data_IF_063625863451
#
_entry.id   IF_063625863451
#
_cell.length_a   1.000
_cell.length_b   1.000
_cell.length_c   1.000
_cell.angle_alpha   90.00
_cell.angle_beta   90.00
_cell.angle_gamma   90.00
#
_symmetry.space_group_name_H-M   'P 1'
#
loop_
_entity.id
_entity.type
_entity.pdbx_description
1 polymer ?
#
# COMPACT_ATOMS: atom_id res chain seq x y z
N UNK A 1 -10.46 -32.25 -32.23
CA UNK A 1 -9.91 -32.87 -31.10
C UNK A 1 -10.06 -31.49 -30.01
N UNK A 2 -10.88 -30.57 -30.64
CA UNK A 2 -10.98 -29.19 -30.18
C UNK A 2 -11.51 -28.38 -28.86
N UNK A 3 -12.44 -29.13 -28.43
CA UNK A 3 -13.58 -28.83 -27.71
C UNK A 3 -13.19 -29.14 -26.39
N UNK A 4 -12.11 -30.08 -25.52
CA UNK A 4 -11.48 -30.47 -24.84
C UNK A 4 -10.65 -29.22 -24.24
N UNK A 5 -9.38 -28.50 -25.52
CA UNK A 5 -8.95 -27.41 -24.81
C UNK A 5 -9.50 -25.95 -24.91
N UNK A 6 -10.44 -26.15 -25.65
CA UNK A 6 -11.47 -25.18 -25.06
C UNK A 6 -12.60 -24.98 -24.03
N UNK A 7 -12.79 -26.20 -23.42
CA UNK A 7 -13.22 -26.19 -22.02
C UNK A 7 -12.32 -26.04 -21.11
N UNK A 8 -11.28 -26.57 -21.35
CA UNK A 8 -10.10 -26.56 -20.07
C UNK A 8 -9.82 -24.97 -19.88
N UNK A 9 -9.68 -24.28 -21.09
CA UNK A 9 -9.45 -23.17 -20.92
C UNK A 9 -10.45 -22.01 -20.08
N UNK A 10 -12.04 -22.89 -20.28
CA UNK A 10 -12.72 -21.73 -19.71
C UNK A 10 -12.91 -21.95 -18.08
N UNK A 11 -12.46 -23.54 -17.82
CA UNK A 11 -12.26 -23.56 -16.25
C UNK A 11 -10.85 -22.95 -15.72
N UNK A 12 -9.89 -23.13 -16.62
CA UNK A 12 -8.79 -22.09 -16.46
C UNK A 12 -8.79 -20.55 -16.16
N UNK A 13 -10.01 -19.69 -16.90
CA UNK A 13 -10.50 -18.69 -16.57
C UNK A 13 -11.30 -18.50 -15.28
N UNK A 14 -12.10 -19.37 -14.47
CA UNK A 14 -12.67 -19.42 -13.41
C UNK A 14 -12.05 -19.31 -12.23
N UNK A 15 -10.57 -19.63 -12.23
CA UNK A 15 -9.24 -20.16 -11.14
C UNK A 15 -8.55 -18.84 -11.15
N UNK A 16 -7.62 -18.45 -12.68
CA UNK A 16 -7.05 -17.62 -12.75
C UNK A 16 -6.83 -16.46 -13.94
N UNK A 17 -6.65 -15.40 -13.60
CA UNK A 17 -6.17 -14.23 -14.65
C UNK A 17 -5.36 -14.78 -15.63
N UNK A 18 -5.32 -13.72 -16.66
CA UNK A 18 -3.79 -14.17 -17.61
C UNK A 18 -3.34 -12.53 -17.41
N UNK A 19 -2.15 -12.60 -17.52
CA UNK A 19 -1.06 -11.65 -17.46
C UNK A 19 0.16 -11.74 -18.33
N UNK A 20 0.62 -11.32 -19.32
CA UNK A 20 1.44 -11.29 -20.44
C UNK A 20 1.53 -12.74 -21.19
N UNK A 21 0.52 -13.14 -20.78
CA UNK A 21 0.37 -15.01 -22.10
C UNK A 21 0.24 -15.83 -20.83
N UNK A 22 0.69 -15.17 -19.49
CA UNK A 22 0.95 -16.55 -18.62
C UNK A 22 -0.65 -16.53 -17.52
N UNK A 23 -1.09 -17.95 -17.23
CA UNK A 23 -1.78 -17.92 -16.32
C UNK A 23 -1.60 -17.90 -14.62
N UNK A 24 -2.18 -16.87 -14.12
CA UNK A 24 -1.87 -16.38 -12.62
C UNK A 24 -3.03 -16.96 -11.51
N UNK A 25 -3.07 -17.31 -10.52
CA UNK A 25 -4.36 -17.27 -9.49
C UNK A 25 -4.65 -16.43 -9.47
N UNK A 26 -6.16 -16.36 -9.14
CA UNK A 26 -6.99 -15.02 -8.58
C UNK A 26 -6.43 -14.84 -7.04
N UNK A 27 -6.80 -13.34 -7.30
CA UNK A 27 -6.42 -13.15 -5.91
C UNK A 27 -7.81 -13.46 -4.30
N UNK A 28 -8.60 -14.11 -5.01
CA UNK A 28 -9.88 -14.32 -4.15
C UNK A 28 -9.94 -15.34 -3.29
N UNK A 29 -8.68 -16.64 -4.64
CA UNK A 29 -8.12 -18.11 -4.28
C UNK A 29 -7.60 -17.95 -3.12
N UNK A 30 -6.57 -16.78 -3.10
CA UNK A 30 -5.31 -16.84 -2.28
C UNK A 30 -5.87 -16.31 -0.98
N UNK A 31 -6.25 -15.82 -1.00
CA UNK A 31 -6.98 -14.61 -0.02
C UNK A 31 -8.55 -14.98 0.22
N UNK A 32 -9.13 -15.92 1.09
CA UNK A 32 -10.48 -15.88 1.10
C UNK A 32 -11.43 -15.25 2.13
N UNK A 33 -12.49 -14.81 1.47
CA UNK A 33 -13.17 -13.82 2.54
C UNK A 33 -13.10 -14.08 4.09
N UNK A 34 -13.47 -13.09 4.78
CA UNK A 34 -12.93 -13.31 6.08
C UNK A 34 -11.81 -13.55 6.87
N UNK A 35 -10.66 -13.53 6.18
CA UNK A 35 -10.13 -14.19 6.63
C UNK A 35 -8.73 -12.46 6.60
N UNK A 36 -7.51 -12.91 6.99
CA UNK A 36 -6.73 -11.65 7.36
C UNK A 36 -4.96 -12.23 7.03
N UNK A 37 -4.34 -11.15 6.57
CA UNK A 37 -2.71 -12.25 6.59
C UNK A 37 -1.93 -11.96 7.83
N UNK A 38 -1.24 -13.31 7.86
CA UNK A 38 -0.37 -14.15 8.78
C UNK A 38 0.47 -13.31 9.56
N UNK A 39 1.25 -12.23 8.47
CA UNK A 39 2.36 -11.47 8.63
C UNK A 39 1.76 -10.13 9.83
N UNK A 40 0.72 -9.17 9.08
CA UNK A 40 0.24 -7.83 9.87
C UNK A 40 -1.32 -7.62 10.25
N UNK A 41 -2.05 -8.62 9.94
CA UNK A 41 -3.71 -8.92 10.35
C UNK A 41 -4.44 -8.13 9.26
N UNK A 42 -3.79 -7.72 7.77
CA UNK A 42 -4.58 -7.26 7.06
C UNK A 42 -5.85 -7.74 6.45
N UNK A 43 -6.97 -7.36 6.66
CA UNK A 43 -7.87 -7.70 5.58
C UNK A 43 -7.72 -8.35 4.59
N UNK A 44 -8.41 -9.58 4.44
CA UNK A 44 -7.95 -10.38 2.83
C UNK A 44 -8.54 -9.32 1.82
N UNK A 45 -9.40 -8.64 1.88
CA UNK A 45 -9.92 -7.99 0.57
C UNK A 45 -9.11 -6.64 0.32
N UNK A 46 -8.40 -6.54 1.50
CA UNK A 46 -7.28 -5.41 1.45
C UNK A 46 -5.45 -5.84 0.52
N UNK A 47 -5.49 -7.29 0.96
CA UNK A 47 -4.58 -8.50 0.08
C UNK A 47 -5.12 -8.41 -1.31
N UNK A 48 -6.33 -8.59 -1.58
CA UNK A 48 -6.98 -9.43 -2.98
C UNK A 48 -6.44 -7.44 -3.77
N UNK A 49 -7.21 -6.43 -3.00
CA UNK A 49 -7.05 -4.52 -3.96
C UNK A 49 -5.28 -4.82 -4.05
N UNK A 50 -4.46 -5.20 -3.27
CA UNK A 50 -2.88 -5.16 -3.34
C UNK A 50 -2.64 -5.93 -4.41
N UNK A 51 -2.77 -7.13 -4.15
CA UNK A 51 -1.96 -7.86 -5.39
C UNK A 51 -2.98 -7.74 -6.42
N UNK A 52 -3.95 -7.75 -6.92
CA UNK A 52 -4.87 -7.50 -7.65
C UNK A 52 -4.15 -5.88 -8.70
N UNK A 53 -4.13 -4.80 -8.11
CA UNK A 53 -3.30 -4.22 -8.12
C UNK A 53 -1.75 -3.80 -8.94
N UNK A 54 -1.18 -5.07 -8.22
CA UNK A 54 0.28 -5.78 -8.36
C UNK A 54 -0.04 -6.16 -10.06
N UNK A 55 -0.64 -7.04 -10.37
CA UNK A 55 -1.08 -8.05 -11.34
C UNK A 55 -1.62 -6.91 -12.72
N UNK A 56 -2.04 -5.93 -12.00
CA UNK A 56 -2.88 -5.35 -13.50
C UNK A 56 -1.49 -4.20 -13.52
N UNK A 57 -0.76 -4.02 -13.44
CA UNK A 57 0.39 -2.65 -13.35
C UNK A 57 1.85 -4.32 -14.05
N UNK A 58 1.77 -5.26 -13.91
CA UNK A 58 2.50 -6.22 -15.03
C UNK A 58 1.32 -6.39 -16.32
N UNK A 59 0.00 -6.24 -16.42
CA UNK A 59 -0.69 -6.15 -17.89
C UNK A 59 0.02 -4.97 -18.54
N UNK A 60 0.25 -3.80 -18.03
CA UNK A 60 0.70 -2.79 -18.69
C UNK A 60 2.14 -2.62 -18.52
N UNK A 61 3.04 -2.89 -17.78
CA UNK A 61 4.48 -2.71 -17.70
C UNK A 61 5.25 -4.15 -17.73
N UNK A 62 6.52 -4.17 -18.41
CA UNK A 62 7.26 -5.12 -18.20
C UNK A 62 7.75 -5.48 -16.33
N UNK A 63 7.68 -4.32 -16.34
CA UNK A 63 8.63 -4.20 -14.78
C UNK A 63 7.50 -3.21 -13.79
N UNK A 64 7.88 -3.58 -12.81
CA UNK A 64 6.88 -2.74 -11.30
C UNK A 64 7.94 -2.09 -10.42
N UNK A 65 7.54 -1.33 -9.96
CA UNK A 65 8.58 -0.48 -8.84
C UNK A 65 7.50 -0.80 -7.39
N UNK A 66 8.58 -1.13 -6.63
CA UNK A 66 7.77 -1.62 -5.19
C UNK A 66 7.29 -0.10 -4.88
N UNK A 67 8.35 0.84 -4.75
CA UNK A 67 7.83 2.33 -4.05
C UNK A 67 6.76 3.00 -4.85
N UNK A 68 6.64 2.63 -5.77
CA UNK A 68 5.04 3.11 -7.18
C UNK A 68 3.84 2.67 -6.31
N UNK A 69 3.86 1.10 -6.01
CA UNK A 69 2.93 0.74 -5.91
C UNK A 69 2.72 0.70 -3.89
N UNK A 70 3.60 0.91 -3.26
CA UNK A 70 3.26 1.38 -1.95
C UNK A 70 2.80 2.92 -1.60
N UNK A 71 2.93 4.13 -2.75
CA UNK A 71 2.42 4.90 -3.05
C UNK A 71 0.90 4.94 -3.32
N UNK A 72 0.65 4.07 -4.02
CA UNK A 72 -0.88 3.81 -4.07
C UNK A 72 -1.65 2.90 -3.43
N UNK A 73 -0.88 1.79 -3.33
CA UNK A 73 -2.17 0.58 -2.39
C UNK A 73 -2.13 0.72 -0.76
N UNK A 74 -2.61 0.44 0.10
CA UNK A 74 -2.21 0.73 1.66
C UNK A 74 -2.27 -0.32 2.50
N UNK A 75 -1.17 -1.13 1.85
CA UNK A 75 -0.75 -2.38 2.48
C UNK A 75 0.61 -1.89 2.75
N UNK A 76 0.90 -2.36 4.03
CA UNK A 76 2.41 -2.39 4.58
C UNK A 76 3.28 -2.72 3.58
N UNK A 77 4.59 -2.31 4.33
CA UNK A 77 5.46 -2.55 3.06
C UNK A 77 6.19 -3.99 2.83
N UNK A 78 5.61 -5.17 4.04
CA UNK A 78 5.96 -5.90 4.03
C UNK A 78 4.84 -7.09 3.37
N UNK A 79 3.81 -7.19 3.06
CA UNK A 79 3.04 -7.18 2.46
C UNK A 79 2.73 -7.30 0.55
N UNK A 80 3.04 -6.17 0.29
CA UNK A 80 3.61 -5.52 -1.21
C UNK A 80 5.06 -6.11 -1.26
N UNK A 81 5.97 -6.76 -0.37
CA UNK A 81 7.39 -7.63 -0.93
C UNK A 81 6.84 -8.99 -1.03
N UNK A 82 6.05 -9.27 0.18
CA UNK A 82 5.41 -10.80 -0.24
C UNK A 82 4.91 -11.46 -1.61
N UNK A 83 3.97 -10.14 -1.78
CA UNK A 83 3.04 -10.31 -2.91
C UNK A 83 3.83 -10.18 -3.97
N UNK A 84 4.90 -9.52 -4.32
CA UNK A 84 5.91 -9.08 -5.47
C UNK A 84 6.71 -10.37 -5.26
N UNK A 85 7.30 -11.07 -4.19
CA UNK A 85 8.10 -12.21 -3.86
C UNK A 85 7.43 -13.89 -4.58
N UNK A 86 5.88 -13.77 -4.33
CA UNK A 86 5.36 -14.81 -5.12
C UNK A 86 5.42 -14.92 -6.32
N UNK A 87 5.20 -13.68 -6.92
CA UNK A 87 4.47 -13.30 -8.45
C UNK A 87 6.17 -13.04 -9.27
N UNK A 88 6.84 -12.20 -8.82
CA UNK A 88 7.90 -12.10 -9.57
C UNK A 88 9.39 -12.13 -9.19
N UNK A 89 10.24 -11.86 -9.61
CA UNK A 89 11.66 -11.89 -9.21
C UNK A 89 12.14 -10.65 -9.80
N UNK A 90 13.08 -10.25 -8.57
CA UNK A 90 14.07 -9.04 -8.71
C UNK A 90 14.86 -9.12 -9.61
N UNK A 91 14.92 -7.61 -10.67
CA UNK A 91 16.16 -7.85 -11.87
C UNK A 91 16.59 -6.63 -11.41
N UNK A 92 18.48 -6.76 -11.11
CA UNK A 92 19.41 -5.72 -11.67
C UNK A 92 18.94 -4.56 -9.77
N UNK A 93 18.55 -3.33 -10.91
CA UNK A 93 17.90 -2.37 -10.13
C UNK A 93 17.27 -2.47 -9.40
N UNK A 94 16.32 -3.00 -8.68
CA UNK A 94 15.15 -3.58 -7.44
C UNK A 94 14.07 -3.15 -8.31
N UNK A 95 13.90 -3.72 -9.95
CA UNK A 95 12.86 -3.45 -10.45
C UNK A 95 12.13 -4.99 -10.31
N UNK A 96 10.68 -4.97 -10.08
CA UNK A 96 10.52 -6.23 -10.24
C UNK A 96 9.67 -7.03 -11.79
N UNK A 97 10.16 -7.84 -12.00
CA UNK A 97 9.96 -8.50 -13.51
C UNK A 97 9.18 -10.07 -12.93
N UNK A 98 7.63 -10.29 -13.76
CA UNK A 98 7.53 -11.37 -13.77
C UNK A 98 8.72 -12.65 -13.58
N UNK A 99 8.22 -13.83 -12.66
CA UNK A 99 8.89 -14.70 -12.80
C UNK A 99 9.18 -15.23 -13.91
N UNK A 100 8.17 -15.42 -15.17
CA UNK A 100 7.86 -16.35 -16.64
C UNK A 100 8.10 -15.37 -16.96
N UNK A 101 8.72 -15.05 -18.43
CA UNK A 101 9.05 -14.68 -19.78
C UNK A 101 7.23 -14.30 -20.43
N UNK A 102 7.15 -13.58 -21.08
CA UNK A 102 6.11 -13.18 -22.23
C UNK A 102 5.76 -14.45 -22.99
N UNK A 103 4.76 -14.98 -22.51
CA UNK A 103 4.19 -16.35 -23.49
C UNK A 103 3.46 -16.03 -24.57
N UNK A 104 4.55 -15.68 -25.96
CA UNK A 104 3.84 -14.87 -27.05
C UNK A 104 3.21 -16.12 -27.87
N UNK A 105 3.47 -17.55 -27.92
CA UNK A 105 2.80 -19.01 -28.48
C UNK A 105 1.58 -18.52 -28.07
N UNK A 106 0.77 -18.60 -26.35
CA UNK A 106 0.16 -18.47 -25.75
C UNK A 106 -1.34 -17.31 -26.13
N UNK A 107 -0.11 -16.18 -26.54
CA UNK A 107 -0.69 -14.88 -26.72
C UNK A 107 -1.65 -14.86 -28.22
N UNK A 108 -0.38 -15.55 -29.23
CA UNK A 108 -0.69 -15.63 -30.58
C UNK A 108 -1.45 -16.90 -30.97
N UNK A 109 -1.80 -18.10 -30.41
CA UNK A 109 -3.11 -19.06 -30.45
C UNK A 109 -4.18 -18.94 -29.75
N UNK A 110 -4.35 -18.14 -29.11
CA UNK A 110 -5.55 -18.00 -27.54
C UNK A 110 -5.79 -16.35 -28.02
N UNK A 111 -6.40 -15.59 -29.36
CA UNK A 111 -5.83 -14.14 -29.05
C UNK A 111 -7.60 -13.78 -28.71
N UNK A 112 -8.65 -14.38 -28.62
CA UNK A 112 -9.82 -14.11 -28.35
C UNK A 112 -9.99 -14.37 -26.19
N UNK A 113 -9.33 -15.10 -26.07
CA UNK A 113 -8.67 -15.54 -24.60
C UNK A 113 -8.33 -14.20 -24.10
N UNK A 114 -7.28 -13.32 -24.98
CA UNK A 114 -6.60 -12.54 -24.45
C UNK A 114 -7.19 -11.49 -24.27
N UNK A 115 -7.86 -11.49 -25.49
CA UNK A 115 -9.23 -9.92 -25.46
C UNK A 115 -9.94 -9.67 -24.58
N UNK A 116 -10.37 -11.51 -24.13
CA UNK A 116 -11.67 -11.25 -23.43
C UNK A 116 -10.82 -11.03 -21.52
N UNK A 117 -10.09 -11.06 -21.64
CA UNK A 117 -8.97 -10.92 -20.01
C UNK A 117 -8.82 -9.57 -20.38
N UNK A 118 -8.17 -9.56 -21.44
CA UNK A 118 -7.84 -7.74 -21.23
C UNK A 118 -9.11 -6.65 -21.24
N UNK A 119 -10.44 -6.93 -21.45
CA UNK A 119 -11.59 -6.62 -21.38
C UNK A 119 -11.56 -6.41 -19.54
N UNK A 120 -11.43 -7.61 -18.89
CA UNK A 120 -11.65 -8.24 -17.67
C UNK A 120 -10.87 -6.86 -16.76
N UNK A 121 -9.50 -7.45 -17.32
CA UNK A 121 -8.87 -6.07 -17.05
C UNK A 121 -9.12 -4.71 -16.66
N UNK A 122 -9.61 -4.27 -17.86
CA UNK A 122 -10.21 -2.74 -17.77
C UNK A 122 -11.26 -2.50 -16.32
N UNK A 123 -12.43 -3.19 -16.78
CA UNK A 123 -13.00 -3.11 -15.56
C UNK A 123 -12.46 -3.23 -14.15
N UNK A 124 -11.81 -4.24 -13.85
CA UNK A 124 -10.39 -4.12 -13.03
C UNK A 124 -10.12 -3.15 -12.11
N UNK A 125 -9.56 -2.54 -13.25
CA UNK A 125 -8.53 -0.91 -13.57
C UNK A 125 -9.86 -0.06 -12.65
N UNK A 126 -11.12 0.04 -13.11
CA UNK A 126 -12.04 0.88 -12.63
C UNK A 126 -12.16 0.87 -11.16
N UNK A 127 -12.88 -0.78 -11.01
CA UNK A 127 -13.01 -1.42 -9.62
C UNK A 127 -11.79 -1.06 -8.72
N UNK A 128 -10.60 -0.77 -9.06
CA UNK A 128 -9.76 -0.45 -7.70
C UNK A 128 -9.63 0.79 -8.15
N UNK A 129 -9.42 1.91 -8.88
CA UNK A 129 -9.30 2.78 -9.16
C UNK A 129 -11.01 3.49 -7.71
N UNK A 130 -12.11 3.06 -7.66
CA UNK A 130 -12.67 3.38 -6.98
C UNK A 130 -12.28 2.85 -5.60
N UNK A 131 -12.12 1.89 -5.25
CA UNK A 131 -12.13 1.18 -4.18
C UNK A 131 -11.00 1.46 -3.28
N UNK A 132 -9.50 2.43 -4.13
CA UNK A 132 -8.58 2.78 -3.40
C UNK A 132 -9.13 4.39 -3.08
N UNK A 133 -9.81 4.94 -4.05
CA UNK A 133 -10.69 6.69 -3.87
C UNK A 133 -11.20 6.35 -2.52
N UNK A 134 -12.35 5.51 -2.29
CA UNK A 134 -13.32 5.40 -1.13
C UNK A 134 -12.49 5.08 0.46
N UNK A 135 -11.09 4.38 0.09
CA UNK A 135 -10.24 4.31 1.34
C UNK A 135 -10.07 5.55 1.97
N UNK A 136 -9.65 6.62 1.08
CA UNK A 136 -9.14 8.21 0.89
C UNK A 136 -10.19 9.14 1.38
N UNK A 137 -11.49 8.76 1.07
CA UNK A 137 -12.56 9.71 2.14
C UNK A 137 -13.05 9.26 3.10
N UNK A 138 -12.90 7.84 4.05
CA UNK A 138 -12.97 7.33 4.57
C UNK A 138 -12.00 7.55 6.32
N UNK A 139 -10.93 7.76 5.82
CA UNK A 139 -9.75 8.39 6.52
C UNK A 139 -9.87 9.78 7.11
N UNK A 140 -10.61 10.58 6.13
CA UNK A 140 -10.43 11.99 6.36
C UNK A 140 -12.00 12.28 6.98
N UNK A 141 -12.55 11.37 7.22
CA UNK A 141 -13.89 11.83 8.06
C UNK A 141 -14.24 11.59 9.27
N UNK A 142 -12.86 11.05 9.94
CA UNK A 142 -12.95 10.88 11.66
C UNK A 142 -12.60 11.60 12.33
N UNK A 143 -12.35 12.61 12.03
CA UNK A 143 -11.70 13.84 13.00
C UNK A 143 -12.72 15.08 13.00
N UNK A 144 -14.17 14.72 12.90
CA UNK A 144 -14.90 15.97 13.54
C UNK A 144 -16.05 15.93 14.28
N UNK A 145 -16.20 15.50 15.32
CA UNK A 145 -16.92 15.74 16.61
C UNK A 145 -16.73 17.15 17.03
N UNK A 146 -17.27 18.10 16.22
CA UNK A 146 -17.76 19.30 16.80
C UNK A 146 -18.80 19.28 17.80
N UNK A 147 -18.25 19.31 19.07
CA UNK A 147 -19.59 20.01 20.10
C UNK A 147 -19.84 21.05 19.37
N UNK A 148 -21.25 21.23 19.12
CA UNK A 148 -22.49 21.97 18.97
C UNK A 148 -23.05 22.07 20.07
N UNK A 149 -22.31 23.09 20.80
CA UNK A 149 -22.87 24.09 21.94
C UNK A 149 -24.22 24.54 21.25
N UNK A 150 -25.62 24.20 21.57
CA UNK A 150 -26.66 25.05 21.22
C UNK A 150 -26.82 26.17 22.91
N UNK A 151 -26.57 27.63 22.47
CA UNK A 151 -26.82 28.91 22.91
C UNK A 151 -27.71 29.01 22.98
N UNK A 152 -29.16 28.72 23.21
CA UNK A 152 -30.30 29.64 22.70
C UNK A 152 -30.00 30.50 24.25
N UNK A 153 -31.05 31.84 23.38
CA UNK A 153 -31.11 33.13 24.67
C UNK A 153 -32.29 33.29 22.90
N UNK A 154 -33.73 33.77 22.71
CA UNK A 154 -34.31 34.63 24.05
C UNK A 154 -36.13 34.72 23.18
N UNK A 155 -36.92 34.73 24.32
CA UNK A 155 -38.01 35.92 24.13
C UNK A 155 -39.15 35.41 25.38
N UNK A 156 -39.44 36.85 26.06
CA UNK A 156 -40.30 36.85 27.16
C UNK A 156 -41.52 36.26 26.66
N UNK A 157 -42.35 36.48 27.83
CA UNK A 157 -44.00 36.95 28.13
C UNK A 157 -44.48 36.75 29.65
N UNK A 158 -45.30 37.75 29.90
CA UNK A 158 -45.75 38.13 30.95
C UNK A 158 -46.41 36.54 31.76
N UNK A 159 -46.36 37.56 33.54
CA UNK A 159 -47.81 36.98 33.82
C UNK A 159 -47.55 36.72 35.46
N UNK A 160 -48.04 38.01 36.35
CA UNK A 160 -47.56 37.94 37.61
C UNK A 160 -48.84 36.95 38.88
N UNK A 161 -47.70 36.41 39.46
CA UNK A 161 -48.87 35.83 40.67
C UNK A 161 -47.65 35.05 41.45
N UNK A 162 -46.90 35.32 42.92
CA UNK A 162 -47.70 35.92 44.25
C UNK A 162 -46.96 34.60 45.42
N UNK A 163 -46.41 35.16 46.52
CA UNK A 163 -46.20 34.90 47.57
C UNK A 163 -44.47 34.07 47.49
N UNK A 164 -44.07 34.51 48.66
CA UNK A 164 -43.34 33.99 49.76
C UNK A 164 -41.89 33.50 49.74
N UNK A 165 -41.02 34.21 50.32
CA UNK A 165 -39.86 33.80 51.02
C UNK A 165 -38.56 33.43 50.52
N UNK A 166 -37.38 33.80 51.19
CA UNK A 166 -35.98 33.74 50.64
C UNK A 166 -35.08 32.97 51.89
N UNK A 167 -34.18 32.66 50.81
CA UNK A 167 -32.39 32.23 51.43
C UNK A 167 -32.43 31.16 52.42
N UNK A 168 -30.81 30.23 52.28
CA UNK A 168 -29.26 31.24 52.16
C UNK A 168 -28.48 30.38 51.69
N UNK A 169 -27.63 31.06 51.30
CA UNK A 169 -26.47 31.08 50.60
C UNK A 169 -25.41 29.64 51.23
N UNK A 170 -24.83 28.47 50.98
CA UNK A 170 -23.98 28.40 51.01
C UNK A 170 -22.26 28.06 50.48
N UNK A 171 -21.61 28.94 51.19
CA UNK A 171 -20.52 28.96 50.99
C UNK A 171 -19.16 27.65 50.28
N UNK A 172 -18.33 28.27 49.52
CA UNK A 172 -16.94 27.73 50.25
C UNK A 172 -16.49 26.35 49.97
N UNK A 173 -15.38 25.32 49.96
CA UNK A 173 -14.45 25.38 50.23
C UNK A 173 -13.85 24.75 48.73
N UNK A 174 -12.33 24.79 48.74
CA UNK A 174 -11.21 24.58 47.95
C UNK A 174 -10.65 23.15 48.46
N UNK A 175 -10.37 22.58 47.89
CA UNK A 175 -8.58 22.38 48.42
C UNK A 175 -7.85 21.29 47.18
N UNK A 176 -7.30 21.91 46.55
CA UNK A 176 -5.94 21.00 45.76
C UNK A 176 -5.63 19.91 46.20
N UNK A 177 -5.21 19.06 45.56
CA UNK A 177 -4.23 17.82 46.38
C UNK A 177 -2.82 17.41 44.66
N UNK A 178 -2.19 18.27 44.72
CA UNK A 178 -0.94 17.20 45.40
C UNK A 178 -0.24 15.70 44.59
N UNK A 179 0.65 16.31 43.55
CA UNK A 179 1.20 15.24 42.34
C UNK A 179 2.74 14.88 43.43
N UNK A 180 2.57 13.70 44.11
CA UNK A 180 3.48 13.32 44.37
C UNK A 180 3.80 11.96 43.70
N UNK A 181 4.81 11.38 43.14
CA UNK A 181 4.87 10.14 42.31
C UNK A 181 5.93 9.57 43.55
N UNK A 182 5.34 8.03 43.63
CA UNK A 182 6.49 7.01 44.69
C UNK A 182 7.04 6.09 43.65
N UNK A 183 8.46 7.10 44.43
CA UNK A 183 9.44 6.02 43.57
C UNK A 183 9.28 4.64 44.35
N UNK A 184 9.44 3.43 43.63
CA UNK A 184 9.65 1.57 44.42
C UNK A 184 11.06 1.47 43.60
N UNK A 185 11.82 1.62 45.04
CA UNK A 185 12.90 0.65 45.43
C UNK A 185 13.06 -0.59 44.36
N UNK A 186 13.98 -1.15 43.93
CA UNK A 186 14.65 -2.84 43.47
C UNK A 186 15.63 -3.01 44.25
N UNK A 187 15.90 -3.70 44.83
CA UNK A 187 17.31 -4.03 45.48
C UNK A 187 17.15 -5.38 44.30
N UNK A 188 18.67 -5.92 44.11
CA UNK A 188 19.13 -7.15 43.98
C UNK A 188 20.71 -6.76 43.75
N UNK A 189 21.26 -7.67 44.59
CA UNK A 189 22.58 -7.86 45.03
C UNK A 189 23.83 -7.82 43.99
N UNK A 190 25.08 -7.72 44.65
CA UNK A 190 26.10 -8.00 44.84
C UNK A 190 27.15 -8.83 43.05
N UNK A 191 27.96 -8.14 42.68
CA UNK A 191 29.35 -8.65 42.98
C UNK A 191 29.57 -9.67 42.56
N UNK A 192 31.37 -9.91 41.79
CA UNK A 192 32.30 -9.00 41.17
C UNK A 192 32.67 -9.59 40.21
N UNK A 193 33.41 -8.93 39.32
CA UNK A 193 34.56 -9.86 38.59
C UNK A 193 35.23 -8.96 37.03
N UNK A 194 36.10 -8.17 37.80
CA UNK A 194 37.30 -8.04 37.10
C UNK A 194 37.63 -7.93 35.78
N UNK A 195 37.83 -6.18 34.37
CA UNK A 195 38.46 -6.76 33.92
C UNK A 195 38.70 -5.48 32.91
N UNK A 196 40.01 -4.60 33.19
CA UNK A 196 39.60 -2.96 32.73
C UNK A 196 40.32 -3.52 30.91
N UNK A 197 40.10 -2.29 30.77
CA UNK A 197 40.42 -1.09 29.72
C UNK A 197 40.07 -0.45 28.29
N UNK A 198 39.70 0.29 28.84
CA UNK A 198 39.36 1.99 27.63
C UNK A 198 40.08 1.88 26.51
N UNK A 199 39.15 2.35 25.59
CA UNK A 199 38.73 3.67 24.87
C UNK A 199 39.74 4.04 23.53
N UNK A 200 39.59 4.74 22.86
CA UNK A 200 38.72 5.47 22.09
C UNK A 200 39.48 6.23 20.75
N UNK A 201 38.91 6.52 19.26
CA UNK A 201 39.22 7.29 18.55
C UNK A 201 39.87 7.13 17.36
N UNK A 202 39.27 7.21 16.30
CA UNK A 202 39.15 8.00 14.93
C UNK A 202 40.66 8.29 14.76
N UNK A 203 40.56 7.93 13.13
CA UNK A 203 40.99 8.99 12.11
C UNK A 203 41.76 7.92 10.77
N UNK A 204 40.36 9.17 9.51
CA UNK A 204 40.94 9.40 7.89
C UNK A 204 41.65 9.15 7.56
N UNK A 205 41.88 8.32 6.35
CA UNK A 205 42.04 8.85 4.73
C UNK A 205 41.31 7.74 4.10
N UNK A 206 40.81 8.60 2.64
CA UNK A 206 41.08 9.56 1.54
C UNK A 206 41.73 8.95 0.81
N UNK A 207 41.11 8.73 -0.15
CA UNK A 207 41.59 8.25 -1.48
C UNK A 207 40.64 8.72 -2.74
N UNK A 208 39.95 9.50 -3.55
CA UNK A 208 39.66 9.69 -4.30
C UNK A 208 40.27 8.95 -5.61
N UNK A 209 39.16 8.28 -6.43
CA UNK A 209 39.30 7.35 -7.59
C UNK A 209 38.86 7.87 -8.56
N UNK A 210 39.11 8.07 -9.77
CA UNK A 210 39.05 9.26 -11.01
C UNK A 210 37.00 8.29 -11.75
N UNK A 211 36.65 9.49 -11.67
CA UNK A 211 35.60 9.40 -13.05
C UNK A 211 36.28 9.09 -14.83
N UNK A 212 36.18 8.35 -15.36
CA UNK A 212 36.79 8.14 -16.74
C UNK A 212 35.56 8.66 -17.67
N UNK A 213 34.89 9.72 -18.29
CA UNK A 213 34.33 9.69 -19.10
C UNK A 213 35.03 9.54 -20.31
N UNK A 214 34.40 8.36 -21.07
CA UNK A 214 34.85 8.49 -22.46
C UNK A 214 34.22 8.06 -23.49
N UNK A 215 33.36 9.83 -24.18
CA UNK A 215 32.05 9.67 -25.14
C UNK A 215 33.28 9.53 -26.23
N UNK A 216 33.24 8.65 -27.45
CA UNK A 216 33.51 8.32 -28.89
C UNK A 216 32.79 9.08 -29.41
N UNK A 217 32.93 9.98 -29.88
CA UNK A 217 32.10 10.67 -31.56
C UNK A 217 31.75 9.42 -32.38
N UNK A 218 31.21 9.10 -33.12
CA UNK A 218 30.91 8.85 -34.50
C UNK A 218 29.61 9.41 -35.21
N UNK A 219 30.29 10.57 -36.19
CA UNK A 219 29.53 11.27 -36.79
C UNK A 219 29.18 10.76 -38.20
N UNK A 220 28.53 10.96 -38.57
CA UNK A 220 27.68 10.57 -40.56
C UNK A 220 27.59 9.33 -40.86
N UNK A 221 26.23 8.92 -41.48
CA UNK A 221 26.47 9.37 -42.86
C UNK A 221 24.57 9.73 -43.38
N UNK A 222 24.30 10.58 -43.78
CA UNK A 222 23.04 10.79 -44.09
C UNK A 222 23.25 9.92 -46.10
N UNK A 223 21.95 9.94 -46.02
CA UNK A 223 21.65 9.13 -47.33
C UNK A 223 19.99 9.56 -47.90
N UNK A 224 19.86 10.65 -48.50
CA UNK A 224 18.68 11.03 -49.00
C UNK A 224 18.29 10.52 -50.93
N UNK A 225 17.47 10.12 -50.43
CA UNK A 225 16.64 9.94 -52.24
C UNK A 225 15.90 8.74 -52.61
N UNK A 226 15.14 8.04 -53.27
CA UNK A 226 13.87 9.16 -54.07
C UNK A 226 12.73 8.14 -53.85
N UNK A 227 11.95 9.10 -54.47
CA UNK A 227 10.41 7.87 -54.42
C UNK A 227 9.57 7.11 -55.85
N UNK A 228 9.31 6.53 -55.49
CA UNK A 228 8.21 6.13 -56.74
C UNK A 228 7.26 5.64 -56.66
N UNK A 229 6.47 6.54 -57.44
CA UNK A 229 4.95 6.65 -58.20
C UNK A 229 5.29 5.71 -59.02
N UNK A 230 4.25 4.92 -59.65
CA UNK A 230 3.41 4.78 -61.12
C UNK A 230 1.75 4.37 -60.60
#
# INVERSE_FOLDING_TARGET
MNTDTASLLRVVQQVAVLVQGNWIVRSDILYPKDTASSISGVPAELMCQGRDYVLYLFTQNRHVDRLRVSSVIRLPSEEIKEILEQISKVQGNKRWELRLPVDKAFISRYPEVVQRQQMWWDAKQKQLTEALREGSVAASSSGRSRRKSTRDSSVSDNELSGDGRPSPKRNQRRKANLQESLSSDNESGVESGVGKKQAQKNCVTGTKVQRRTSKQNVAMAAISAEPMET
#
